data_IF_016730271771
#
_entry.id   IF_016730271771
#
_cell.length_a   1.000
_cell.length_b   1.000
_cell.length_c   1.000
_cell.angle_alpha   90.00
_cell.angle_beta   90.00
_cell.angle_gamma   90.00
#
_symmetry.space_group_name_H-M   'P 1'
#
loop_
_entity.id
_entity.type
_entity.pdbx_description
1 polymer ?
#
# COMPACT_ATOMS: atom_id res chain seq x y z
N UNK A 1 21.11 43.91 -29.71
CA UNK A 1 20.36 42.42 -29.60
C UNK A 1 21.75 42.00 -28.90
N UNK A 2 21.20 41.58 -27.14
CA UNK A 2 23.00 41.39 -26.39
C UNK A 2 22.31 40.00 -26.63
N UNK A 3 23.08 38.87 -26.84
CA UNK A 3 23.73 37.32 -26.83
C UNK A 3 24.09 37.19 -25.59
N UNK A 4 23.47 36.65 -24.52
CA UNK A 4 24.06 36.14 -23.29
C UNK A 4 24.02 34.65 -23.69
N UNK A 5 25.45 34.24 -23.54
CA UNK A 5 26.03 32.95 -23.22
C UNK A 5 25.77 32.31 -21.99
N UNK A 6 24.68 31.16 -22.49
CA UNK A 6 24.63 30.31 -21.55
C UNK A 6 25.90 29.27 -20.16
N UNK A 7 25.56 29.83 -19.16
CA UNK A 7 26.28 29.21 -18.45
C UNK A 7 27.14 27.79 -18.45
N UNK A 8 28.18 26.86 -18.63
CA UNK A 8 28.48 25.85 -19.20
C UNK A 8 28.29 24.85 -18.03
N UNK A 9 27.27 23.88 -18.23
CA UNK A 9 27.21 22.44 -17.17
C UNK A 9 28.21 21.97 -17.10
N UNK A 10 28.86 21.88 -15.73
CA UNK A 10 30.36 21.25 -15.22
C UNK A 10 30.10 19.69 -15.85
N UNK A 11 29.40 18.89 -16.34
CA UNK A 11 29.85 17.45 -17.43
C UNK A 11 28.78 17.07 -18.46
N UNK A 12 29.54 17.88 -19.45
CA UNK A 12 29.12 17.69 -20.82
C UNK A 12 28.65 16.74 -21.80
N UNK A 13 28.34 15.44 -20.71
CA UNK A 13 27.88 14.14 -20.84
C UNK A 13 26.38 14.57 -22.34
N UNK A 14 25.93 13.93 -22.78
CA UNK A 14 25.00 13.63 -23.54
C UNK A 14 23.96 14.41 -23.24
N UNK A 15 22.96 15.32 -23.49
CA UNK A 15 21.63 15.99 -23.24
C UNK A 15 20.75 14.35 -22.90
N UNK A 16 20.73 14.43 -21.32
CA UNK A 16 19.90 13.87 -20.74
C UNK A 16 18.73 13.85 -21.61
N UNK A 17 18.24 12.25 -22.23
CA UNK A 17 17.05 12.55 -22.70
C UNK A 17 15.60 12.92 -22.40
N UNK A 18 15.23 13.61 -22.43
CA UNK A 18 13.95 14.19 -21.86
C UNK A 18 13.15 13.73 -20.93
N UNK A 19 13.33 13.70 -20.16
CA UNK A 19 12.47 12.90 -18.82
C UNK A 19 11.22 12.49 -19.57
N UNK A 20 11.38 11.04 -19.55
CA UNK A 20 10.36 9.98 -20.42
C UNK A 20 8.76 10.50 -19.78
N UNK A 21 8.12 11.12 -20.84
CA UNK A 21 6.54 11.61 -20.39
C UNK A 21 6.14 10.96 -19.14
N UNK A 22 6.36 11.20 -17.88
CA UNK A 22 5.94 10.68 -16.74
C UNK A 22 4.37 9.96 -16.91
N UNK A 23 4.94 8.37 -17.58
CA UNK A 23 3.50 7.85 -18.23
C UNK A 23 2.51 7.68 -16.59
N UNK A 24 1.79 7.93 -16.11
CA UNK A 24 1.33 8.03 -14.76
C UNK A 24 1.11 6.75 -14.69
N UNK A 25 1.55 6.53 -13.87
CA UNK A 25 1.06 5.01 -13.20
C UNK A 25 -0.55 5.09 -12.82
N UNK A 26 -1.02 3.86 -13.15
CA UNK A 26 -2.72 3.95 -12.57
C UNK A 26 -2.62 2.78 -11.23
N UNK A 27 -3.57 2.99 -9.84
CA UNK A 27 -4.04 1.94 -9.00
C UNK A 27 -4.59 1.41 -10.08
N UNK A 28 -4.28 -0.26 -9.87
CA UNK A 28 -5.39 -1.19 -10.40
C UNK A 28 -6.65 -1.28 -10.14
N UNK A 29 -7.26 -1.02 -8.50
CA UNK A 29 -8.47 -0.94 -8.94
C UNK A 29 -8.20 -0.27 -6.62
N UNK A 30 -9.47 0.18 -6.46
CA UNK A 30 -9.40 1.41 -5.60
C UNK A 30 -9.27 0.78 -4.51
N UNK A 31 -9.48 -0.20 -3.98
CA UNK A 31 -9.51 -0.87 -2.71
C UNK A 31 -7.75 -0.97 -2.35
N UNK A 32 -7.00 -0.93 -3.66
CA UNK A 32 -5.72 -1.11 -3.29
C UNK A 32 -4.90 0.44 -3.24
N UNK A 33 -5.59 1.54 -3.41
CA UNK A 33 -5.39 3.17 -3.34
C UNK A 33 -5.99 3.43 -1.46
N UNK A 34 -4.93 4.09 -1.13
CA UNK A 34 -4.57 5.04 0.28
C UNK A 34 -4.02 6.25 -0.35
N UNK A 35 -5.48 7.19 0.48
CA UNK A 35 -4.98 8.81 -0.04
C UNK A 35 -3.66 9.04 0.84
N UNK A 36 -3.35 9.96 0.40
CA UNK A 36 -2.36 11.11 1.42
C UNK A 36 -3.04 11.52 2.51
N UNK A 37 -2.64 11.61 3.95
CA UNK A 37 -2.89 12.16 5.10
C UNK A 37 -3.68 13.30 5.03
N UNK A 38 -4.75 13.59 5.22
CA UNK A 38 -5.32 15.49 5.32
C UNK A 38 -5.01 16.04 5.67
N UNK A 39 -3.72 16.17 6.49
CA UNK A 39 -2.68 17.12 7.40
C UNK A 39 -1.69 17.53 6.49
N UNK A 40 -1.57 16.68 5.67
CA UNK A 40 -0.05 16.95 4.46
C UNK A 40 -0.48 17.47 3.31
N UNK A 41 -1.93 17.33 3.12
CA UNK A 41 -2.77 18.16 2.27
C UNK A 41 -3.21 19.74 2.35
N UNK A 42 -3.51 19.81 4.09
CA UNK A 42 -3.85 21.26 3.90
C UNK A 42 -2.07 21.76 4.29
N UNK A 43 -1.25 21.30 5.12
CA UNK A 43 0.41 21.68 4.93
C UNK A 43 0.49 22.61 3.33
N UNK A 44 0.35 21.35 2.45
CA UNK A 44 0.68 21.72 0.91
C UNK A 44 -0.31 22.77 0.53
N UNK A 45 -1.40 23.03 0.54
CA UNK A 45 -2.03 23.89 0.40
C UNK A 45 -2.14 25.38 0.80
N UNK A 46 -1.44 25.35 2.40
CA UNK A 46 -0.66 26.70 2.78
C UNK A 46 0.71 27.07 2.68
N UNK A 47 1.15 26.55 1.94
CA UNK A 47 2.48 26.34 1.27
C UNK A 47 2.33 26.61 -0.24
N UNK A 48 1.30 25.98 -1.10
CA UNK A 48 0.89 26.94 -1.92
C UNK A 48 0.20 28.09 -2.23
N UNK A 49 -0.63 28.29 -1.13
CA UNK A 49 -1.04 29.89 -1.23
C UNK A 49 0.08 30.72 -0.56
N UNK A 50 1.11 30.63 -0.12
CA UNK A 50 1.92 31.81 0.42
C UNK A 50 1.82 31.95 1.69
N UNK A 51 1.34 31.11 2.29
CA UNK A 51 0.79 31.23 4.17
C UNK A 51 1.72 30.60 4.65
N UNK A 52 2.36 29.55 4.11
CA UNK A 52 3.91 29.30 4.67
C UNK A 52 5.22 29.25 4.00
N UNK A 53 6.19 29.69 4.75
CA UNK A 53 7.17 29.42 4.00
C UNK A 53 8.21 28.50 3.88
N UNK A 54 7.74 27.25 4.73
CA UNK A 54 8.24 26.02 4.79
C UNK A 54 7.81 25.01 3.27
N UNK A 55 9.07 24.71 2.83
CA UNK A 55 9.12 24.10 1.52
C UNK A 55 8.00 22.84 2.05
N UNK A 56 7.17 22.21 1.48
CA UNK A 56 6.17 21.11 1.36
C UNK A 56 6.14 20.38 0.33
N UNK A 57 6.89 18.80 0.25
CA UNK A 57 6.74 17.75 -0.68
C UNK A 57 4.91 17.91 -0.81
N UNK A 58 4.99 17.69 -1.77
CA UNK A 58 3.40 17.30 -2.97
C UNK A 58 2.93 15.96 -2.08
N UNK A 59 1.93 16.15 -1.44
CA UNK A 59 1.15 15.04 -0.64
C UNK A 59 1.35 14.35 -2.14
N UNK A 60 0.98 12.72 -1.96
CA UNK A 60 1.21 11.77 -2.43
C UNK A 60 0.72 10.17 -1.87
N UNK A 61 -0.52 9.67 -2.51
CA UNK A 61 -1.05 8.58 -1.74
C UNK A 61 -0.24 7.53 -1.98
N UNK A 62 -0.32 6.34 -1.84
CA UNK A 62 -0.11 5.02 -1.98
C UNK A 62 -0.83 4.15 -2.11
N UNK A 63 -0.65 3.16 -3.48
CA UNK A 63 -0.70 2.37 -4.21
C UNK A 63 -0.65 0.91 -3.80
N UNK A 64 -1.01 -0.65 -3.20
CA UNK A 64 -0.25 -1.49 -2.76
C UNK A 64 -0.09 -1.98 -4.58
N UNK A 65 -0.97 -1.97 -5.21
CA UNK A 65 -1.13 -2.85 -6.53
C UNK A 65 -1.13 -1.74 -7.62
N UNK A 66 -0.01 -1.90 -8.85
CA UNK A 66 -0.06 -0.84 -9.73
C UNK A 66 0.40 -1.31 -10.74
N UNK A 67 -0.27 -0.20 -11.86
CA UNK A 67 -0.28 -1.07 -13.09
C UNK A 67 0.61 0.07 -13.85
N UNK A 68 2.21 -0.31 -14.18
CA UNK A 68 3.08 -0.19 -15.18
C UNK A 68 2.98 0.16 -16.20
N UNK A 69 2.84 1.41 -16.85
CA UNK A 69 3.10 1.30 -18.80
C UNK A 69 1.95 0.63 -18.68
N UNK A 70 2.00 0.19 -19.70
CA UNK A 70 0.80 -0.62 -20.47
C UNK A 70 0.92 -2.10 -20.08
N UNK A 71 1.43 -2.62 -18.88
CA UNK A 71 1.17 -3.66 -18.32
C UNK A 71 -0.33 -4.22 -17.70
N UNK A 72 -0.61 -5.48 -18.44
CA UNK A 72 -1.93 -5.72 -17.95
C UNK A 72 -1.54 -6.69 -16.44
N UNK A 73 -0.73 -6.80 -16.29
CA UNK A 73 -0.06 -7.56 -14.60
C UNK A 73 0.37 -6.48 -13.74
N UNK A 74 0.05 -6.45 -12.59
CA UNK A 74 -0.04 -5.87 -11.89
C UNK A 74 1.59 -5.69 -11.24
N UNK A 75 1.64 -4.44 -10.77
CA UNK A 75 3.08 -5.06 -9.81
C UNK A 75 2.74 -4.84 -8.36
N UNK A 76 3.37 -6.12 -7.29
CA UNK A 76 3.13 -5.31 -5.94
C UNK A 76 4.40 -4.82 -5.64
N UNK A 77 3.69 -3.20 -5.68
CA UNK A 77 4.75 -1.96 -5.37
C UNK A 77 3.81 -1.14 -4.30
N UNK A 78 3.86 -1.06 -3.11
CA UNK A 78 3.24 0.02 -2.61
C UNK A 78 4.40 1.33 -3.03
N UNK A 79 3.64 2.08 -3.77
CA UNK A 79 4.46 3.04 -5.26
C UNK A 79 3.72 4.20 -4.79
N UNK A 80 4.29 5.70 -3.70
CA UNK A 80 3.76 6.28 -3.53
C UNK A 80 4.08 7.68 -4.84
N UNK A 81 2.43 7.70 -5.58
CA UNK A 81 2.98 8.86 -6.77
C UNK A 81 1.46 9.44 -6.21
N UNK A 82 1.05 10.27 -7.71
CA UNK A 82 0.00 11.13 -8.49
C UNK A 82 -0.65 10.17 -8.40
N UNK A 83 -1.47 8.74 -7.95
CA UNK A 83 -2.43 7.84 -8.41
C UNK A 83 -3.78 8.34 -8.15
N UNK A 84 -4.83 8.72 -8.62
CA UNK A 84 -6.09 8.66 -8.19
C UNK A 84 -7.14 7.62 -8.41
N UNK A 85 -7.81 7.42 -7.17
CA UNK A 85 -9.09 6.38 -7.28
C UNK A 85 -9.99 7.86 -7.22
N UNK A 86 -11.22 7.84 -8.40
CA UNK A 86 -12.17 8.39 -8.89
C UNK A 86 -13.14 7.36 -8.11
N UNK A 87 -13.45 6.29 -7.66
CA UNK A 87 -14.55 5.38 -7.34
C UNK A 87 -15.25 6.02 -6.23
N UNK A 88 -16.60 6.85 -6.80
CA UNK A 88 -17.60 7.09 -5.78
C UNK A 88 -18.26 5.64 -5.35
N UNK A 89 -18.01 4.41 -5.40
CA UNK A 89 -18.29 3.41 -5.54
C UNK A 89 -17.41 2.92 -3.69
N UNK A 90 -18.27 2.42 -2.41
CA UNK A 90 -17.31 2.53 -1.40
C UNK A 90 -16.69 1.76 -1.65
N UNK A 91 -15.57 1.37 -0.75
CA UNK A 91 -14.43 0.33 -0.21
C UNK A 91 -14.94 -0.68 -0.44
N UNK A 92 -15.11 -1.79 -0.99
CA UNK A 92 -15.54 -3.26 -0.45
C UNK A 92 -15.61 -3.69 0.88
N UNK A 93 -16.18 -3.72 1.70
CA UNK A 93 -16.34 -3.94 2.88
C UNK A 93 -15.18 -5.01 3.28
N UNK A 94 -14.21 -4.75 4.36
CA UNK A 94 -12.87 -5.93 4.68
C UNK A 94 -13.89 -6.95 4.77
N UNK A 95 -13.36 -7.67 4.37
CA UNK A 95 -13.53 -9.35 4.50
C UNK A 95 -13.91 -9.69 6.15
N UNK A 96 -14.63 -10.15 6.51
CA UNK A 96 -14.39 -10.59 8.08
C UNK A 96 -13.51 -10.81 8.02
N UNK A 97 -12.28 -10.49 9.63
CA UNK A 97 -11.38 -11.70 9.76
C UNK A 97 -12.06 -12.87 9.91
N UNK A 98 -11.44 -13.93 9.21
CA UNK A 98 -11.64 -15.19 9.42
C UNK A 98 -10.82 -15.87 10.89
N UNK A 99 -11.56 -15.30 12.12
CA UNK A 99 -11.24 -15.33 13.34
C UNK A 99 -11.08 -17.02 13.55
N UNK A 100 -10.01 -17.20 13.75
CA UNK A 100 -9.27 -19.19 13.72
C UNK A 100 -7.95 -18.71 13.87
N UNK A 101 -7.16 -19.18 15.09
CA UNK A 101 -6.08 -19.22 15.10
C UNK A 101 -5.41 -20.63 14.14
N UNK A 102 -4.67 -21.17 13.95
CA UNK A 102 -3.98 -21.97 13.77
C UNK A 102 -3.73 -23.36 15.08
N UNK A 103 -4.63 -23.66 15.16
CA UNK A 103 -4.79 -25.17 16.60
C UNK A 103 -3.63 -26.12 16.58
N UNK A 104 -3.43 -26.25 17.48
CA UNK A 104 -2.54 -27.91 17.56
C UNK A 104 -3.15 -28.62 18.63
N UNK A 105 -3.83 -29.49 18.98
CA UNK A 105 -4.11 -30.55 20.09
C UNK A 105 -3.03 -31.44 20.52
N UNK A 106 -3.06 -31.42 21.68
CA UNK A 106 -2.02 -32.63 22.28
C UNK A 106 -2.48 -33.81 23.23
N UNK A 107 -2.36 -34.49 23.12
CA UNK A 107 -2.51 -35.61 24.11
C UNK A 107 -1.35 -36.48 24.39
N UNK A 108 -1.23 -36.10 26.12
CA UNK A 108 0.24 -36.58 26.29
C UNK A 108 1.36 -35.79 25.18
N UNK A 109 2.58 -36.24 24.77
CA UNK A 109 3.40 -36.03 24.18
C UNK A 109 3.37 -36.16 22.43
N UNK A 110 2.04 -36.29 21.90
CA UNK A 110 1.71 -37.07 20.66
C UNK A 110 0.50 -35.70 20.04
N UNK A 111 1.03 -35.31 18.81
CA UNK A 111 -0.18 -34.02 17.95
C UNK A 111 -1.34 -34.80 17.75
N UNK A 112 -2.39 -35.02 18.25
CA UNK A 112 -3.44 -35.98 17.38
C UNK A 112 -4.45 -35.17 16.60
N UNK A 113 -4.32 -33.55 16.78
CA UNK A 113 -4.92 -32.87 15.00
C UNK A 113 -4.39 -31.45 15.21
N UNK A 114 -4.29 -31.11 14.25
CA UNK A 114 -3.67 -29.50 13.79
C UNK A 114 -4.93 -29.08 12.75
N UNK A 115 -4.85 -27.67 12.72
CA UNK A 115 -6.01 -27.18 11.59
C UNK A 115 -6.19 -26.25 12.04
N UNK A 116 -7.32 -25.22 11.17
CA UNK A 116 -8.05 -23.68 11.72
C UNK A 116 -8.92 -23.87 12.80
N UNK A 117 -8.69 -23.13 13.60
CA UNK A 117 -9.94 -23.22 14.99
C UNK A 117 -11.53 -23.59 14.76
N UNK A 118 -11.87 -22.75 13.53
CA UNK A 118 -13.12 -23.49 12.89
C UNK A 118 -13.53 -24.66 12.98
N UNK A 119 -12.64 -25.68 12.33
CA UNK A 119 -12.23 -26.79 11.66
C UNK A 119 -12.40 -28.08 12.74
N UNK A 120 -12.20 -27.60 14.50
CA UNK A 120 -11.58 -28.37 15.75
C UNK A 120 -13.01 -29.52 15.40
N UNK A 121 -12.71 -30.67 15.14
CA UNK A 121 -13.44 -32.12 15.47
C UNK A 121 -14.77 -31.69 16.95
N UNK A 122 -15.44 -32.17 17.17
CA UNK A 122 -15.94 -31.97 18.08
C UNK A 122 -15.74 -32.87 19.11
N UNK A 123 -14.60 -34.22 19.11
CA UNK A 123 -14.35 -34.87 19.95
C UNK A 123 -12.69 -34.18 20.66
N UNK A 124 -12.99 -32.82 20.38
CA UNK A 124 -11.92 -32.63 20.72
C UNK A 124 -12.29 -31.33 21.55
N UNK A 125 -13.53 -30.75 21.68
CA UNK A 125 -14.09 -29.43 22.10
C UNK A 125 -14.49 -29.82 23.69
N UNK A 126 -14.98 -31.19 23.94
CA UNK A 126 -15.03 -31.08 25.08
C UNK A 126 -13.93 -32.03 26.03
N UNK A 127 -13.33 -31.07 27.00
CA UNK A 127 -12.22 -31.17 27.76
C UNK A 127 -12.78 -32.25 28.91
N UNK A 128 -12.55 -33.59 28.86
CA UNK A 128 -12.09 -34.78 29.54
C UNK A 128 -11.30 -34.00 30.69
N UNK A 129 -11.11 -33.47 31.76
CA UNK A 129 -10.42 -33.20 32.68
C UNK A 129 -10.03 -34.46 33.26
N UNK A 130 -8.90 -34.78 33.91
CA UNK A 130 -8.77 -36.45 34.44
C UNK A 130 -8.73 -35.99 35.64
N UNK A 131 -9.57 -36.74 36.52
CA UNK A 131 -9.80 -36.52 37.77
C UNK A 131 -8.51 -37.17 38.13
N UNK A 132 -7.79 -36.65 39.02
CA UNK A 132 -6.59 -37.20 39.52
C UNK A 132 -7.12 -38.14 40.45
N UNK A 133 -6.53 -38.89 40.69
CA UNK A 133 -7.16 -40.15 41.89
C UNK A 133 -6.73 -39.71 43.56
#
# INVERSE_FOLDING_TARGET
>A
MSDHPVPPGHNGGPPLDDPARDRPGRCRDCRHWTPPLGSLERDYEAFRLGLSRRRIKRPTGVCDRVLLGNSRLPAFSATAGNFSCRNFEPAPSRPQPKGGGFVTIWIGNRVVWKGPEDEIPSRFRDGDDPVDP
#
